data_IF_391541787831
#
_entry.id   IF_391541787831
#
_cell.length_a   1.000
_cell.length_b   1.000
_cell.length_c   1.000
_cell.angle_alpha   90.00
_cell.angle_beta   90.00
_cell.angle_gamma   90.00
#
_symmetry.space_group_name_H-M   'P 1'
#
loop_
_entity.id
_entity.type
_entity.pdbx_description
1 polymer ?
#
# COMPACT_ATOMS: atom_id res chain seq x y z
N UNK A 1 48.04 -36.02 0.62
CA UNK A 1 46.79 -35.94 1.45
C UNK A 1 46.82 -33.96 1.63
N UNK A 2 47.88 -33.73 2.01
CA UNK A 2 47.97 -31.93 2.11
C UNK A 2 47.34 -31.10 1.28
N UNK A 3 47.21 -31.45 -0.23
CA UNK A 3 46.29 -30.62 -1.21
C UNK A 3 44.76 -30.71 -1.15
N UNK A 4 44.18 -32.31 -0.69
CA UNK A 4 42.92 -32.54 -0.16
C UNK A 4 42.18 -31.62 0.98
N UNK A 5 43.20 -31.53 2.41
CA UNK A 5 42.73 -30.80 3.11
C UNK A 5 42.83 -29.39 3.04
N UNK A 6 43.64 -28.52 2.14
CA UNK A 6 43.71 -26.95 1.50
C UNK A 6 42.35 -26.98 0.83
N UNK A 7 41.92 -27.92 -0.03
CA UNK A 7 40.96 -27.75 -0.72
C UNK A 7 39.98 -27.89 0.03
N UNK A 8 39.77 -28.71 0.88
CA UNK A 8 38.70 -28.98 1.62
C UNK A 8 38.35 -27.38 2.77
N UNK A 9 39.54 -27.20 3.35
CA UNK A 9 39.66 -25.59 3.84
C UNK A 9 38.91 -24.54 3.41
N UNK A 10 39.07 -24.22 1.72
CA UNK A 10 38.48 -23.29 1.07
C UNK A 10 37.59 -23.74 0.67
N UNK A 11 36.25 -25.00 0.71
CA UNK A 11 35.15 -24.88 0.28
C UNK A 11 34.79 -24.88 1.11
N UNK A 12 34.92 -25.22 2.27
CA UNK A 12 34.31 -24.70 4.24
C UNK A 12 34.53 -23.43 4.02
N UNK A 13 35.26 -22.44 3.94
CA UNK A 13 35.50 -20.96 3.81
C UNK A 13 34.27 -20.48 2.76
N UNK A 14 34.25 -21.14 1.68
CA UNK A 14 33.09 -20.38 0.62
C UNK A 14 31.87 -20.64 1.21
N UNK A 15 31.40 -21.62 1.65
CA UNK A 15 30.53 -22.64 2.47
C UNK A 15 30.13 -21.28 3.60
N UNK A 16 30.92 -21.07 4.48
CA UNK A 16 30.55 -19.60 5.38
C UNK A 16 30.63 -18.65 5.23
N UNK A 17 31.12 -18.30 3.97
CA UNK A 17 30.78 -16.70 3.01
C UNK A 17 29.62 -16.73 2.92
N UNK A 18 29.51 -17.57 1.92
CA UNK A 18 28.05 -17.79 1.16
C UNK A 18 27.06 -17.91 2.41
N UNK A 19 27.29 -18.29 3.16
CA UNK A 19 25.83 -18.44 4.52
C UNK A 19 25.92 -16.98 5.38
N UNK A 20 27.32 -16.41 5.58
CA UNK A 20 26.99 -14.82 5.97
C UNK A 20 26.27 -14.08 5.01
N UNK A 21 26.53 -14.12 3.68
CA UNK A 21 26.40 -13.06 2.76
C UNK A 21 24.63 -12.89 2.74
N UNK A 22 24.31 -14.41 2.55
CA UNK A 22 22.47 -15.11 2.89
C UNK A 22 21.94 -14.27 4.05
N UNK A 23 22.64 -14.51 5.08
CA UNK A 23 21.75 -13.56 6.15
C UNK A 23 21.25 -12.64 6.43
N UNK A 24 22.81 -11.42 5.38
CA UNK A 24 22.64 -10.41 5.43
C UNK A 24 21.57 -9.76 4.17
N UNK A 25 21.23 -10.78 3.59
CA UNK A 25 19.97 -10.16 2.42
C UNK A 25 19.09 -10.52 2.84
N UNK A 26 18.63 -11.00 4.18
CA UNK A 26 17.23 -10.43 4.36
C UNK A 26 16.90 -9.02 5.18
N UNK A 27 16.47 -8.60 4.29
CA UNK A 27 16.14 -7.08 4.44
C UNK A 27 14.33 -7.04 5.20
N UNK A 28 14.66 -7.06 6.32
CA UNK A 28 13.55 -6.74 7.58
C UNK A 28 12.63 -5.67 6.76
N UNK A 29 12.48 -5.24 5.82
CA UNK A 29 11.66 -4.00 5.26
C UNK A 29 10.70 -4.57 4.21
N UNK A 30 9.43 -5.39 4.83
CA UNK A 30 8.50 -5.36 3.99
C UNK A 30 7.60 -4.10 4.59
N UNK A 31 7.94 -3.41 3.83
CA UNK A 31 6.81 -2.10 3.67
C UNK A 31 5.61 -2.70 3.15
N UNK A 32 5.19 -3.19 4.78
CA UNK A 32 3.44 -3.41 5.02
C UNK A 32 3.24 -1.96 4.53
N UNK A 33 2.52 -1.66 3.67
CA UNK A 33 1.79 -0.48 3.26
C UNK A 33 0.65 -0.91 3.76
N UNK A 34 -0.26 -0.40 4.96
CA UNK A 34 -0.91 -0.80 5.85
C UNK A 34 -2.35 0.62 5.69
N UNK A 35 -1.96 1.25 4.43
CA UNK A 35 -2.59 2.54 3.95
C UNK A 35 -2.94 1.33 2.81
N UNK A 36 -4.64 1.76 2.46
CA UNK A 36 -5.24 1.48 1.04
C UNK A 36 -5.17 2.75 1.10
N UNK A 37 -4.41 3.31 -0.07
CA UNK A 37 -4.56 4.46 -0.99
C UNK A 37 -5.69 4.59 -1.49
N UNK A 38 -7.31 5.45 -1.17
CA UNK A 38 -7.81 5.78 -2.10
C UNK A 38 -8.30 7.32 -2.44
N UNK A 39 -8.87 7.98 -3.06
CA UNK A 39 -9.30 9.30 -3.24
C UNK A 39 -10.97 9.16 -4.18
N UNK A 40 -11.28 10.31 -3.52
CA UNK A 40 -12.71 10.40 -4.32
C UNK A 40 -12.79 11.95 -5.16
N UNK A 41 -13.11 11.52 -6.63
CA UNK A 41 -12.96 12.62 -7.41
C UNK A 41 -14.20 12.93 -7.68
N UNK A 42 -14.38 14.08 -7.63
CA UNK A 42 -15.43 14.50 -8.00
C UNK A 42 -16.45 15.91 -8.94
N UNK A 43 -16.99 15.99 -9.91
CA UNK A 43 -17.39 16.64 -10.15
C UNK A 43 -17.82 18.43 -10.23
N UNK A 44 -17.31 19.68 -10.79
CA UNK A 44 -17.77 20.73 -10.12
C UNK A 44 -19.55 20.63 -9.73
N UNK A 45 -19.55 21.35 -8.51
CA UNK A 45 -20.88 21.37 -8.07
C UNK A 45 -21.41 22.90 -8.10
N UNK A 46 -22.75 22.95 -8.71
CA UNK A 46 -23.41 24.54 -8.46
C UNK A 46 -22.80 25.55 -6.85
N UNK A 47 -22.63 26.48 -6.48
CA UNK A 47 -21.93 27.08 -5.93
C UNK A 47 -23.55 27.56 -4.74
N UNK A 48 -24.49 27.84 -5.76
CA UNK A 48 -25.58 28.23 -4.94
C UNK A 48 -26.51 27.49 -5.54
N UNK A 49 -27.92 27.22 -4.43
CA UNK A 49 -28.95 26.24 -4.91
C UNK A 49 -30.14 26.89 -4.53
N UNK A 50 -31.18 27.22 -5.25
CA UNK A 50 -32.25 27.62 -4.98
C UNK A 50 -33.51 27.04 -4.16
N UNK A 51 -33.72 27.29 -3.39
CA UNK A 51 -35.31 26.28 -2.39
C UNK A 51 -36.21 25.22 -3.01
N UNK A 52 -35.69 24.31 -3.01
CA UNK A 52 -36.11 23.04 -3.61
C UNK A 52 -35.84 22.75 -4.68
N UNK A 53 -34.29 23.42 -5.22
CA UNK A 53 -33.67 23.20 -6.44
C UNK A 53 -32.86 21.45 -6.06
N UNK A 54 -32.45 20.66 -6.98
CA UNK A 54 -31.78 19.24 -6.58
C UNK A 54 -30.52 19.89 -7.54
N UNK A 55 -29.35 19.55 -6.18
CA UNK A 55 -27.94 19.53 -6.71
C UNK A 55 -27.59 17.99 -7.47
N UNK A 56 -26.64 17.90 -8.29
CA UNK A 56 -26.20 16.43 -8.64
C UNK A 56 -24.79 16.72 -7.95
N UNK A 57 -24.40 15.62 -7.60
CA UNK A 57 -22.68 15.31 -7.07
C UNK A 57 -22.55 14.16 -7.25
N UNK A 58 -22.05 13.69 -8.25
CA UNK A 58 -20.95 12.52 -9.26
C UNK A 58 -19.76 12.41 -8.47
N UNK A 59 -19.56 11.36 -7.54
CA UNK A 59 -18.58 10.94 -6.84
C UNK A 59 -18.02 9.67 -7.28
N UNK A 60 -16.65 9.72 -7.81
CA UNK A 60 -16.13 8.33 -8.28
C UNK A 60 -14.76 8.17 -7.52
N UNK A 61 -14.66 6.71 -6.67
CA UNK A 61 -14.38 6.10 -5.77
C UNK A 61 -12.81 5.61 -6.40
N UNK A 62 -11.67 6.62 -6.94
CA UNK A 62 -10.37 5.85 -7.15
C UNK A 62 -9.99 5.73 -6.17
N UNK A 63 -9.44 4.05 -6.95
CA UNK A 63 -8.74 2.60 -5.94
C UNK A 63 -7.27 2.85 -5.94
N UNK A 64 -5.97 3.02 -5.41
CA UNK A 64 -4.58 3.12 -5.81
C UNK A 64 -4.42 1.14 -5.95
N UNK A 65 -5.25 0.45 -5.61
CA UNK A 65 -5.10 -0.85 -5.48
C UNK A 65 -6.58 -1.67 -5.34
N UNK A 66 -6.30 -2.81 -5.86
CA UNK A 66 -7.32 -4.29 -5.27
C UNK A 66 -7.08 -4.86 -4.01
N UNK A 67 -7.44 -4.19 -2.79
CA UNK A 67 -7.51 -5.29 -1.74
C UNK A 67 -8.71 -5.95 -1.44
N UNK A 68 -8.44 -7.07 -0.82
CA UNK A 68 -9.93 -7.58 -0.65
C UNK A 68 -9.31 -8.45 1.31
N UNK A 69 -10.30 -8.41 2.07
CA UNK A 69 -11.96 -7.60 1.80
C UNK A 69 -11.42 -6.32 1.71
N UNK A 70 -12.47 -5.19 1.09
CA UNK A 70 -12.07 -4.08 1.47
C UNK A 70 -13.82 -3.60 1.50
N UNK A 71 -14.11 -2.47 2.46
CA UNK A 71 -15.34 -2.16 2.21
C UNK A 71 -15.12 -0.37 2.45
N UNK A 72 -16.59 0.40 1.86
CA UNK A 72 -16.14 2.09 1.98
C UNK A 72 -17.38 2.04 2.28
N UNK A 73 -17.37 3.17 3.27
CA UNK A 73 -18.33 4.20 4.04
C UNK A 73 -18.42 5.46 3.14
N UNK A 74 -19.60 5.64 3.64
CA UNK A 74 -20.07 7.06 3.13
C UNK A 74 -20.74 7.97 4.79
N UNK A 75 -20.91 9.42 5.14
CA UNK A 75 -21.40 9.73 6.15
C UNK A 75 -21.50 11.52 5.70
N UNK A 76 -22.47 11.63 5.95
CA UNK A 76 -23.06 13.35 5.48
C UNK A 76 -23.59 13.27 7.07
N UNK A 77 -23.26 15.02 7.34
CA UNK A 77 -24.16 15.79 8.55
C UNK A 77 -24.06 16.79 7.91
N UNK A 78 -25.46 17.50 8.24
CA UNK A 78 -26.31 18.69 7.91
C UNK A 78 -26.27 19.27 8.71
N UNK A 79 -24.76 20.68 9.15
CA UNK A 79 -24.94 21.54 9.98
C UNK A 79 -26.24 22.59 10.08
N UNK A 80 -26.24 23.10 8.69
CA UNK A 80 -27.06 24.23 7.94
C UNK A 80 -28.10 24.15 7.10
N UNK A 81 -29.34 25.18 7.29
CA UNK A 81 -29.62 24.63 5.90
C UNK A 81 -30.82 23.33 6.50
N UNK A 82 -32.03 23.62 5.53
CA UNK A 82 -32.70 22.06 5.51
C UNK A 82 -32.41 21.60 3.35
N UNK A 83 -32.01 20.64 3.72
CA UNK A 83 -31.82 19.65 2.12
C UNK A 83 -32.84 18.87 1.85
#
# INVERSE_FOLDING_TARGET
MYMKNVMYKIIMGCYIVAALVLVTACNDNLDIQQAYPFSIETMPVPKRLKVGETAEIRCQLVRGGYYQPTTYQIRYFQPDGKG
#
